data_IF_978455160313
#
_entry.id   IF_978455160313
#
_cell.length_a   1.000
_cell.length_b   1.000
_cell.length_c   1.000
_cell.angle_alpha   90.00
_cell.angle_beta   90.00
_cell.angle_gamma   90.00
#
_symmetry.space_group_name_H-M   'P 1'
#
loop_
_entity.id
_entity.type
_entity.pdbx_description
1 polymer ?
#
# COMPACT_ATOMS: atom_id res chain seq x y z
N UNK A 1 -8.80 -28.42 -32.79
CA UNK A 1 -9.64 -27.38 -32.45
C UNK A 1 -10.12 -27.02 -31.15
N UNK A 2 -10.75 -28.07 -30.64
CA UNK A 2 -11.60 -28.50 -29.76
C UNK A 2 -10.79 -28.58 -28.26
N UNK A 3 -9.90 -29.16 -28.28
CA UNK A 3 -8.33 -29.42 -27.50
C UNK A 3 -7.87 -28.31 -26.85
N UNK A 4 -7.57 -27.08 -27.69
CA UNK A 4 -7.14 -26.10 -27.40
C UNK A 4 -8.08 -25.40 -26.95
N UNK A 5 -9.11 -25.29 -27.27
CA UNK A 5 -10.09 -23.82 -26.60
C UNK A 5 -10.37 -24.68 -24.92
N UNK A 6 -10.31 -26.02 -24.64
CA UNK A 6 -10.46 -26.61 -23.29
C UNK A 6 -9.74 -26.08 -22.13
N UNK A 7 -8.19 -26.19 -23.37
CA UNK A 7 -7.05 -26.29 -22.50
C UNK A 7 -6.58 -24.48 -21.94
N UNK A 8 -7.22 -23.77 -22.68
CA UNK A 8 -6.93 -22.09 -22.71
C UNK A 8 -8.34 -22.06 -21.88
N UNK A 9 -9.16 -22.60 -21.46
CA UNK A 9 -10.36 -22.41 -20.44
C UNK A 9 -10.21 -22.47 -19.37
N UNK A 10 -9.29 -23.91 -19.02
CA UNK A 10 -8.63 -24.36 -17.72
C UNK A 10 -7.49 -23.47 -17.17
N UNK A 11 -6.85 -22.75 -18.56
CA UNK A 11 -5.66 -21.94 -17.97
C UNK A 11 -6.14 -20.79 -17.26
N UNK A 12 -7.62 -20.26 -17.45
CA UNK A 12 -7.88 -18.85 -17.48
C UNK A 12 -9.05 -19.45 -16.36
N UNK A 13 -9.19 -20.41 -15.55
CA UNK A 13 -9.93 -20.32 -14.56
C UNK A 13 -8.77 -20.70 -13.67
N UNK A 14 -7.88 -21.41 -13.39
CA UNK A 14 -6.71 -20.92 -12.58
C UNK A 14 -5.97 -19.95 -12.23
N UNK A 15 -5.82 -18.96 -13.12
CA UNK A 15 -5.52 -17.54 -12.99
C UNK A 15 -6.46 -16.92 -12.33
N UNK A 16 -7.89 -16.60 -12.65
CA UNK A 16 -8.85 -15.77 -12.05
C UNK A 16 -9.35 -16.27 -10.40
N UNK A 17 -8.57 -17.88 -9.89
CA UNK A 17 -9.22 -18.19 -9.49
C UNK A 17 -7.59 -17.94 -7.97
N UNK A 18 -6.62 -18.03 -8.79
CA UNK A 18 -5.47 -17.65 -7.91
C UNK A 18 -5.23 -15.52 -7.32
N UNK A 19 -5.99 -15.22 -8.94
CA UNK A 19 -6.19 -13.05 -8.65
C UNK A 19 -7.12 -13.31 -7.45
N UNK A 20 -8.97 -14.32 -7.18
CA UNK A 20 -9.37 -14.35 -5.99
C UNK A 20 -8.46 -14.09 -4.77
N UNK A 21 -7.98 -15.93 -4.63
CA UNK A 21 -7.43 -16.02 -3.71
C UNK A 21 -6.80 -14.79 -3.25
N UNK A 22 -5.64 -14.36 -4.20
CA UNK A 22 -4.79 -13.07 -3.40
C UNK A 22 -5.33 -11.90 -3.70
N UNK A 23 -6.60 -11.33 -3.80
CA UNK A 23 -7.40 -10.19 -3.55
C UNK A 23 -7.98 -10.54 -1.97
N UNK A 24 -8.08 -11.60 -1.80
CA UNK A 24 -9.43 -12.24 -0.52
C UNK A 24 -7.93 -11.92 0.34
N UNK A 25 -6.71 -12.60 0.09
CA UNK A 25 -5.77 -12.46 1.35
C UNK A 25 -5.31 -10.93 1.67
N UNK A 26 -5.23 -10.43 0.91
CA UNK A 26 -5.26 -8.71 1.01
C UNK A 26 -6.35 -8.17 2.04
N UNK A 27 -7.08 -8.45 1.54
CA UNK A 27 -8.16 -7.83 2.26
C UNK A 27 -8.80 -8.27 3.70
N UNK A 28 -8.42 -9.51 3.96
CA UNK A 28 -8.92 -10.16 5.15
C UNK A 28 -7.21 -9.17 5.70
N UNK A 29 -6.69 -9.40 5.03
CA UNK A 29 -4.91 -8.70 6.02
C UNK A 29 -5.36 -7.16 6.83
N UNK A 30 -5.88 -6.54 5.72
CA UNK A 30 -6.26 -5.20 5.99
C UNK A 30 -7.40 -5.13 7.13
N UNK A 31 -8.30 -5.66 7.13
CA UNK A 31 -9.87 -6.23 8.03
C UNK A 31 -9.05 -6.60 9.19
N UNK A 32 -8.11 -7.44 9.56
CA UNK A 32 -7.54 -7.91 10.41
C UNK A 32 -6.65 -6.83 11.01
N UNK A 33 -5.97 -6.09 10.81
CA UNK A 33 -5.57 -5.11 10.60
C UNK A 33 -5.94 -3.83 11.72
N UNK A 34 -7.11 -3.88 11.17
CA UNK A 34 -8.65 -2.41 11.24
C UNK A 34 -8.92 -2.87 12.62
N UNK A 35 -9.74 -3.57 12.81
CA UNK A 35 -10.46 -4.67 13.76
C UNK A 35 -8.92 -4.56 15.20
N UNK A 36 -8.04 -4.58 14.73
CA UNK A 36 -6.96 -4.98 15.58
C UNK A 36 -6.99 -3.91 16.64
N UNK A 37 -7.37 -2.62 16.36
CA UNK A 37 -6.42 -1.32 16.48
C UNK A 37 -7.54 -0.85 17.31
N UNK A 38 -8.88 -0.74 17.28
CA UNK A 38 -9.78 -0.24 18.98
C UNK A 38 -9.63 -1.22 19.87
N UNK A 39 -9.17 -2.58 19.51
CA UNK A 39 -9.09 -3.61 20.55
C UNK A 39 -7.72 -3.83 21.51
N UNK A 40 -6.71 -3.34 20.59
CA UNK A 40 -5.24 -3.34 21.46
C UNK A 40 -4.73 -1.87 21.50
N UNK A 41 -5.71 -0.61 21.43
CA UNK A 41 -5.58 0.34 22.13
C UNK A 41 -6.20 0.67 22.62
N UNK A 42 -6.93 -0.33 23.83
CA UNK A 42 -7.84 -0.48 24.72
C UNK A 42 -8.71 0.77 24.75
N UNK A 43 -9.63 1.20 23.70
CA UNK A 43 -10.06 2.74 23.71
C UNK A 43 -11.57 1.95 24.29
N UNK A 44 -12.29 3.27 24.92
CA UNK A 44 -13.38 3.47 25.11
C UNK A 44 -14.84 2.45 24.02
N UNK A 45 -15.81 2.05 24.55
CA UNK A 45 -16.17 1.30 23.68
C UNK A 45 -17.21 2.50 22.92
N UNK A 46 -17.71 3.40 23.11
CA UNK A 46 -18.13 5.14 22.17
C UNK A 46 -16.94 4.95 21.32
N UNK A 47 -15.70 5.30 21.61
CA UNK A 47 -14.89 5.79 20.79
C UNK A 47 -14.66 4.90 20.01
N UNK A 48 -14.43 3.13 20.09
CA UNK A 48 -14.40 2.38 19.75
C UNK A 48 -15.56 2.05 18.69
N UNK A 49 -16.55 2.12 18.76
CA UNK A 49 -17.69 1.83 17.92
C UNK A 49 -17.79 3.31 16.55
N UNK A 50 -17.61 4.68 17.40
CA UNK A 50 -17.41 5.69 16.20
C UNK A 50 -16.40 5.65 15.02
N UNK A 51 -14.93 5.37 15.91
CA UNK A 51 -14.15 5.21 15.04
C UNK A 51 -14.07 3.84 13.92
N UNK A 52 -15.00 2.77 14.11
CA UNK A 52 -15.67 1.98 13.59
C UNK A 52 -15.87 2.08 12.34
N UNK A 53 -17.08 3.01 12.69
CA UNK A 53 -18.09 3.52 11.56
C UNK A 53 -17.83 4.20 10.64
N UNK A 54 -16.69 5.46 11.04
CA UNK A 54 -16.15 6.63 10.66
C UNK A 54 -15.29 5.75 9.24
N UNK A 55 -14.28 4.91 10.03
CA UNK A 55 -13.54 4.36 8.90
C UNK A 55 -13.68 3.25 8.39
N UNK A 56 -14.95 2.10 8.55
CA UNK A 56 -15.47 1.16 7.70
C UNK A 56 -15.53 1.54 6.01
N UNK A 57 -16.43 2.71 5.98
CA UNK A 57 -16.89 3.26 4.54
C UNK A 57 -15.18 3.01 3.49
N UNK A 58 -14.25 3.69 4.26
CA UNK A 58 -13.14 3.47 3.73
C UNK A 58 -12.25 2.03 3.24
N UNK A 59 -12.12 1.59 4.29
CA UNK A 59 -11.70 -0.09 4.36
C UNK A 59 -12.53 -0.76 3.60
N UNK A 60 -13.94 -0.80 3.60
CA UNK A 60 -15.02 -1.83 2.96
C UNK A 60 -14.50 -0.77 0.63
N UNK A 61 -14.66 0.18 0.57
CA UNK A 61 -14.11 0.87 -0.46
C UNK A 61 -13.19 0.27 -1.29
N UNK A 62 -11.88 0.39 -0.30
CA UNK A 62 -10.82 -0.05 -0.77
C UNK A 62 -10.81 -1.92 -0.88
N UNK A 63 -10.88 -2.88 -0.22
CA UNK A 63 -11.76 -3.86 -0.13
C UNK A 63 -12.05 -4.33 -1.51
N UNK A 64 -13.69 -3.58 -2.40
CA UNK A 64 -14.18 -3.48 -3.14
C UNK A 64 -13.53 -2.97 -4.20
N UNK A 65 -12.42 -2.39 -4.19
CA UNK A 65 -11.63 -2.02 -5.01
C UNK A 65 -10.46 -3.06 -5.34
N UNK A 66 -9.67 -3.48 -4.42
CA UNK A 66 -8.82 -4.71 -4.24
C UNK A 66 -9.80 -6.12 -5.21
N UNK A 67 -10.77 -6.13 -4.85
CA UNK A 67 -11.62 -7.68 -5.97
C UNK A 67 -11.94 -7.31 -7.46
N UNK A 68 -12.57 -6.14 -7.17
CA UNK A 68 -12.36 -5.49 -8.45
C UNK A 68 -11.36 -5.68 -9.74
N UNK A 69 -10.33 -5.41 -9.46
CA UNK A 69 -8.91 -5.15 -9.38
C UNK A 69 -7.97 -6.26 -9.64
N UNK A 70 -8.48 -7.08 -9.14
CA UNK A 70 -7.85 -8.72 -8.26
C UNK A 70 -6.58 -9.45 -9.70
N UNK A 71 -7.58 -9.14 -10.87
CA UNK A 71 -6.49 -9.77 -11.80
C UNK A 71 -5.06 -9.37 -12.21
N UNK A 72 -5.17 -7.67 -11.70
CA UNK A 72 -3.93 -6.11 -11.89
C UNK A 72 -2.88 -7.34 -11.17
N UNK A 73 -3.59 -8.10 -9.62
CA UNK A 73 -2.32 -8.74 -8.79
C UNK A 73 -1.63 -9.60 -9.27
N UNK A 74 -2.28 -10.66 -9.90
CA UNK A 74 -1.60 -11.98 -10.52
C UNK A 74 -1.16 -11.84 -12.06
N UNK A 75 -1.62 -11.02 -13.09
CA UNK A 75 -1.06 -10.92 -14.25
C UNK A 75 0.69 -10.17 -14.36
N UNK A 76 1.23 -10.94 -15.52
CA UNK A 76 2.28 -10.61 -15.25
C UNK A 76 2.47 -9.52 -16.08
N UNK A 77 3.40 -8.61 -16.19
CA UNK A 77 3.57 -7.05 -16.76
C UNK A 77 3.67 -6.90 -18.01
N UNK A 78 4.04 -7.90 -18.66
CA UNK A 78 4.43 -8.36 -20.18
C UNK A 78 2.86 -8.52 -20.71
N UNK A 79 1.71 -8.86 -20.16
CA UNK A 79 0.25 -9.36 -20.57
C UNK A 79 -0.70 -7.64 -20.11
N UNK A 80 0.08 -6.54 -19.59
CA UNK A 80 -0.89 -5.35 -19.26
C UNK A 80 -0.96 -4.31 -19.95
N UNK A 81 -1.54 -3.43 -20.13
CA UNK A 81 -1.53 -2.33 -21.08
C UNK A 81 -0.54 -1.47 -19.95
N UNK A 82 -0.14 -0.23 -20.67
CA UNK A 82 0.55 0.98 -19.22
C UNK A 82 -0.60 1.56 -18.28
N UNK A 83 -1.81 1.53 -19.01
CA UNK A 83 -2.46 2.10 -18.09
C UNK A 83 -2.60 1.08 -16.96
N UNK A 84 -3.22 -0.26 -17.28
CA UNK A 84 -3.14 -1.38 -16.20
C UNK A 84 -1.99 -1.54 -15.39
N UNK A 85 -0.79 -1.28 -15.72
CA UNK A 85 0.72 -1.32 -15.06
C UNK A 85 0.04 -0.01 -13.86
N UNK A 86 0.54 1.08 -14.14
CA UNK A 86 -0.45 2.56 -13.75
C UNK A 86 -1.15 1.96 -12.72
N UNK A 87 -2.50 1.19 -12.72
CA UNK A 87 -3.24 1.16 -11.83
C UNK A 87 -2.93 0.17 -10.94
N UNK A 88 -2.48 -1.12 -11.48
CA UNK A 88 -1.39 -1.89 -10.40
C UNK A 88 -0.69 -1.48 -9.28
N UNK A 89 0.33 -0.65 -9.72
CA UNK A 89 1.38 -0.12 -9.28
C UNK A 89 0.31 1.21 -7.63
N UNK A 90 -0.43 1.64 -8.72
CA UNK A 90 -0.84 2.62 -7.75
C UNK A 90 -1.71 1.75 -6.18
N UNK A 91 -2.39 0.83 -6.78
CA UNK A 91 -3.19 -0.19 -6.63
C UNK A 91 -1.86 -0.97 -5.29
N UNK A 92 -1.10 -1.44 -5.43
CA UNK A 92 0.19 -1.98 -4.58
C UNK A 92 0.56 -1.26 -3.33
N UNK A 93 0.84 -0.03 -3.94
CA UNK A 93 1.86 1.05 -3.31
C UNK A 93 0.74 1.68 -2.12
N UNK A 94 -0.61 2.10 -2.65
CA UNK A 94 -1.31 2.78 -1.78
C UNK A 94 -2.20 1.29 -0.40
N UNK A 95 -1.89 0.38 -0.91
CA UNK A 95 -1.92 -0.82 -0.09
C UNK A 95 -0.91 -1.03 1.07
N UNK A 96 0.26 -0.83 0.61
CA UNK A 96 1.30 -1.12 1.38
C UNK A 96 1.55 0.19 2.08
N UNK A 97 0.70 1.37 2.02
CA UNK A 97 1.33 2.60 3.48
C UNK A 97 -0.21 2.53 3.94
N UNK A 98 -1.41 2.08 3.55
CA UNK A 98 -2.68 2.06 4.22
C UNK A 98 -2.56 0.50 5.41
N UNK A 99 -2.21 -0.29 4.92
CA UNK A 99 -1.47 -1.45 5.75
C UNK A 99 -0.60 -1.27 7.04
N UNK A 100 0.77 -0.10 6.30
CA UNK A 100 2.22 0.25 6.99
C UNK A 100 0.86 1.03 8.45
N UNK A 101 0.03 1.95 7.69
CA UNK A 101 -0.59 2.94 8.89
C UNK A 101 -1.41 2.61 9.93
N UNK A 102 -2.43 0.97 9.43
CA UNK A 102 -3.09 0.58 10.50
C UNK A 102 -2.07 -0.64 11.46
N UNK A 103 -0.59 -1.21 11.11
CA UNK A 103 0.13 -1.55 11.93
C UNK A 103 1.05 -0.80 12.83
N UNK A 104 1.19 0.49 12.31
CA UNK A 104 1.83 1.65 12.79
C UNK A 104 0.54 1.89 14.05
N UNK A 105 -0.14 1.97 14.04
CA UNK A 105 -1.70 2.44 14.65
C UNK A 105 -1.63 1.49 15.99
N UNK A 106 -1.37 0.21 15.68
CA UNK A 106 -1.43 -0.57 16.68
C UNK A 106 -0.20 -0.85 17.31
N UNK A 107 0.66 -0.47 17.23
CA UNK A 107 2.17 -0.83 18.05
C UNK A 107 2.02 0.97 19.03
N UNK A 108 1.26 1.61 18.09
CA UNK A 108 1.11 2.92 19.11
C UNK A 108 -0.34 3.87 20.52
N UNK A 109 0.11 1.90 20.84
CA UNK A 109 -1.18 1.71 21.69
C UNK A 109 -1.30 2.64 22.97
N UNK A 110 -0.10 3.10 23.47
CA UNK A 110 0.18 3.97 24.70
C UNK A 110 -0.07 5.35 24.49
N UNK A 111 0.02 5.73 23.39
CA UNK A 111 -0.10 7.50 22.98
C UNK A 111 -1.47 7.77 22.84
N UNK A 112 -1.95 8.74 24.11
CA UNK A 112 -3.51 8.92 24.30
C UNK A 112 -3.81 10.12 23.31
N UNK A 113 -3.07 10.66 22.33
CA UNK A 113 -3.58 11.60 21.45
C UNK A 113 -3.55 10.45 19.94
N UNK A 114 -2.87 9.51 19.91
CA UNK A 114 -3.14 9.00 18.71
C UNK A 114 -4.31 8.17 19.06
N UNK A 115 -4.74 7.49 20.44
CA UNK A 115 -5.76 6.71 21.14
C UNK A 115 -7.53 7.83 20.58
N UNK A 116 -7.22 9.29 20.44
CA UNK A 116 -7.90 10.05 20.28
C UNK A 116 -8.84 10.61 19.08
N UNK A 117 -7.75 10.22 17.70
CA UNK A 117 -7.43 10.71 16.75
C UNK A 117 -7.01 9.35 15.75
N UNK A 118 -7.40 8.51 16.19
CA UNK A 118 -6.47 7.17 15.73
C UNK A 118 -7.88 7.00 13.76
N UNK A 119 -9.10 7.51 13.92
CA UNK A 119 -10.05 7.51 12.70
C UNK A 119 -9.37 8.58 12.50
N UNK A 120 -8.91 9.68 12.30
CA UNK A 120 -8.64 11.15 11.36
C UNK A 120 -7.31 10.47 11.13
N UNK A 121 -6.61 10.02 11.63
CA UNK A 121 -5.42 9.21 11.48
C UNK A 121 -4.89 8.49 10.19
N UNK A 122 -5.88 7.22 10.21
CA UNK A 122 -5.58 6.57 8.94
C UNK A 122 -6.40 7.70 7.76
N UNK A 123 -7.66 8.33 7.87
CA UNK A 123 -8.25 8.99 6.31
C UNK A 123 -6.82 9.80 6.01
N UNK A 124 -6.41 10.87 7.10
CA UNK A 124 -5.21 11.38 6.94
C UNK A 124 -3.95 10.69 5.96
N UNK A 125 -3.44 9.47 6.59
CA UNK A 125 -2.40 8.63 5.89
C UNK A 125 -2.63 8.29 4.49
N UNK A 126 -4.07 7.94 4.50
CA UNK A 126 -4.59 7.19 3.59
C UNK A 126 -4.15 8.35 1.91
N UNK A 127 -4.98 9.64 2.28
CA UNK A 127 -4.93 10.52 1.64
C UNK A 127 -3.53 10.93 0.72
N UNK A 128 -2.16 10.98 1.98
CA UNK A 128 -0.90 10.57 1.37
C UNK A 128 -0.69 9.96 0.79
N UNK A 129 -0.93 8.18 1.19
CA UNK A 129 -0.53 7.28 0.83
C UNK A 129 -1.20 7.29 -0.65
N UNK A 130 -2.75 7.83 -0.95
CA UNK A 130 -2.93 7.60 -2.34
C UNK A 130 -2.09 9.03 -3.41
N UNK A 131 -1.34 9.89 -2.94
CA UNK A 131 -0.77 11.13 -3.61
C UNK A 131 0.54 10.45 -3.68
N UNK A 132 1.07 9.69 -2.68
CA UNK A 132 2.55 9.27 -2.87
C UNK A 132 2.31 7.89 -3.52
N UNK A 133 1.58 6.92 -3.94
CA UNK A 133 0.89 6.22 -4.76
C UNK A 133 1.25 6.47 -5.78
N UNK A 134 0.18 7.51 -6.50
CA UNK A 134 0.41 8.29 -7.51
C UNK A 134 1.37 9.12 -8.22
N UNK A 135 2.44 9.46 -7.33
CA UNK A 135 3.33 10.13 -7.96
C UNK A 135 4.07 9.36 -8.75
N UNK A 136 4.36 8.13 -7.19
CA UNK A 136 5.44 6.91 -7.64
C UNK A 136 4.88 6.33 -8.83
N UNK A 137 3.92 5.63 -9.24
CA UNK A 137 2.96 4.96 -10.63
C UNK A 137 3.40 6.01 -11.36
N UNK A 138 3.64 7.11 -11.52
CA UNK A 138 3.96 8.15 -12.54
C UNK A 138 5.20 8.18 -13.66
N UNK A 139 6.08 8.40 -12.17
CA UNK A 139 7.25 8.26 -12.40
C UNK A 139 7.72 7.06 -12.63
N UNK A 140 7.10 5.89 -12.47
CA UNK A 140 7.43 4.16 -12.90
C UNK A 140 6.96 3.98 -14.29
N UNK A 141 5.92 4.79 -14.93
CA UNK A 141 5.02 5.24 -15.94
C UNK A 141 6.52 5.42 -17.02
N UNK A 142 6.77 6.75 -16.24
CA UNK A 142 7.66 7.49 -17.43
C UNK A 142 8.95 7.05 -17.43
N UNK A 143 9.64 6.34 -16.68
CA UNK A 143 10.83 6.31 -16.23
C UNK A 143 11.50 4.46 -16.29
N UNK A 144 10.30 3.76 -16.12
CA UNK A 144 11.08 2.55 -16.11
C UNK A 144 9.70 1.34 -17.10
N UNK A 145 10.41 0.48 -17.76
CA UNK A 145 9.30 -0.19 -18.98
C UNK A 145 9.39 -1.49 -17.68
N UNK A 146 8.49 -1.89 -17.29
CA UNK A 146 8.14 -3.70 -16.95
C UNK A 146 8.56 -3.36 -15.29
N UNK A 147 7.63 -2.73 -14.92
CA UNK A 147 8.25 -2.15 -13.07
C UNK A 147 7.60 -3.42 -12.16
N UNK A 148 6.98 -4.33 -12.34
CA UNK A 148 6.02 -5.24 -11.77
C UNK A 148 6.82 -5.24 -10.49
N UNK A 149 8.65 -6.00 -10.44
CA UNK A 149 9.06 -6.75 -9.73
C UNK A 149 9.60 -5.51 -8.78
N UNK A 150 9.91 -4.30 -9.40
CA UNK A 150 10.89 -3.21 -8.38
C UNK A 150 9.55 -2.66 -7.65
N UNK A 151 8.95 -2.66 -7.84
CA UNK A 151 6.76 -1.88 -7.26
C UNK A 151 6.91 -3.18 -6.19
N UNK A 152 6.90 -4.38 -6.07
CA UNK A 152 6.68 -5.22 -5.42
C UNK A 152 7.89 -4.72 -4.03
N UNK A 153 8.83 -4.46 -4.24
CA UNK A 153 10.08 -4.50 -3.75
C UNK A 153 10.06 -2.73 -2.63
N UNK A 154 9.43 -2.23 -3.63
CA UNK A 154 9.32 -0.34 -3.17
C UNK A 154 8.04 -0.52 -2.22
N UNK A 155 7.34 -1.50 -2.70
CA UNK A 155 6.01 -1.73 -1.39
C UNK A 155 6.63 -2.32 -0.48
N UNK A 156 7.43 -3.39 -0.36
CA UNK A 156 7.44 -4.18 0.58
C UNK A 156 8.42 -2.83 2.08
N UNK A 157 9.39 -2.08 1.17
CA UNK A 157 10.17 -1.23 1.58
C UNK A 157 9.69 0.05 2.31
N UNK A 158 8.60 0.32 2.25
CA UNK A 158 7.40 1.26 2.34
C UNK A 158 6.97 1.45 3.18
N UNK A 159 6.34 -0.57 3.26
CA UNK A 159 5.75 -1.24 4.66
C UNK A 159 6.57 -1.20 6.03
N UNK A 160 7.80 -1.79 5.37
CA UNK A 160 9.18 -2.04 6.34
C UNK A 160 9.20 -0.75 7.17
N UNK A 161 10.27 0.23 6.33
CA UNK A 161 10.14 2.06 6.83
C UNK A 161 8.91 2.55 7.88
N UNK A 162 7.53 2.49 7.50
CA UNK A 162 6.99 2.97 7.75
C UNK A 162 6.50 2.86 9.23
N UNK A 163 6.30 1.09 9.37
CA UNK A 163 6.28 0.52 10.26
C UNK A 163 7.61 0.05 11.37
N UNK A 164 8.75 0.45 10.87
CA UNK A 164 10.29 0.79 11.32
C UNK A 164 10.06 2.14 11.95
N UNK A 165 9.74 3.14 11.90
CA UNK A 165 9.50 4.72 12.09
C UNK A 165 8.85 4.40 13.26
N UNK A 166 7.62 3.50 13.36
CA UNK A 166 6.48 3.36 14.30
C UNK A 166 7.17 2.72 15.53
N UNK A 167 8.71 2.16 15.40
CA UNK A 167 9.24 1.26 16.25
C UNK A 167 10.23 2.48 17.11
N UNK A 168 10.58 3.49 16.46
CA UNK A 168 11.24 3.68 16.74
C UNK A 168 11.82 4.65 18.02
N UNK A 169 12.96 4.50 18.96
CA UNK A 169 12.91 5.17 19.93
C UNK A 169 12.76 6.62 20.09
N UNK A 170 11.55 7.49 20.47
CA UNK A 170 11.31 9.09 20.15
C UNK A 170 12.52 9.67 20.65
N UNK A 171 13.26 9.43 21.96
CA UNK A 171 14.34 9.64 22.63
C UNK A 171 15.60 9.34 21.92
N UNK A 172 15.38 8.43 21.55
CA UNK A 172 17.37 8.24 20.08
C UNK A 172 16.92 9.20 18.81
N UNK A 173 15.74 10.43 18.57
CA UNK A 173 15.95 11.23 18.22
C UNK A 173 16.94 12.40 17.88
N UNK A 174 18.38 11.74 17.35
CA UNK A 174 18.89 12.67 16.80
C UNK A 174 18.72 13.37 16.56
N UNK A 175 18.22 13.48 15.50
CA UNK A 175 17.12 14.56 15.01
C UNK A 175 16.08 15.15 15.67
N UNK A 176 15.59 16.75 16.13
CA UNK A 176 14.69 16.69 16.60
C UNK A 176 13.38 17.00 15.93
N UNK A 177 12.87 16.15 15.21
CA UNK A 177 11.86 16.61 14.26
C UNK A 177 10.67 15.94 14.78
N UNK A 178 9.66 16.68 15.10
CA UNK A 178 8.62 16.15 15.74
C UNK A 178 8.00 15.40 14.85
N UNK A 179 6.83 14.23 15.08
CA UNK A 179 6.52 13.22 14.60
C UNK A 179 5.69 13.19 12.84
N UNK A 180 5.24 14.36 12.65
CA UNK A 180 4.63 14.70 11.62
C UNK A 180 5.78 14.94 10.18
N UNK A 181 7.18 15.33 10.93
CA UNK A 181 7.85 15.40 9.69
C UNK A 181 8.86 14.37 8.79
N UNK A 182 8.81 13.15 10.28
CA UNK A 182 9.44 12.44 10.03
C UNK A 182 8.43 11.59 8.94
N UNK A 183 7.25 11.67 8.58
CA UNK A 183 6.99 10.93 7.73
C UNK A 183 6.67 11.75 6.18
N UNK A 184 7.11 12.92 6.49
CA UNK A 184 7.09 13.75 5.32
C UNK A 184 8.74 13.62 4.79
N UNK A 185 9.80 13.09 5.85
CA UNK A 185 11.30 13.58 5.21
C UNK A 185 11.07 12.03 4.72
N UNK A 186 10.29 10.33 5.29
CA UNK A 186 10.65 9.62 4.34
C UNK A 186 10.19 9.51 3.32
N UNK A 187 8.80 10.15 3.13
CA UNK A 187 8.34 10.49 2.10
C UNK A 187 9.22 11.24 0.67
N UNK A 188 10.02 12.15 1.30
CA UNK A 188 10.78 12.73 0.20
C UNK A 188 11.44 11.71 0.18
N UNK A 189 12.47 10.89 1.14
CA UNK A 189 13.69 10.21 1.03
C UNK A 189 13.34 9.34 0.01
N UNK A 190 12.14 8.50 0.19
CA UNK A 190 11.81 7.34 -0.65
C UNK A 190 11.61 7.85 -2.07
N UNK A 191 10.70 8.97 -3.00
CA UNK A 191 10.59 9.49 -3.73
C UNK A 191 11.42 9.79 -4.11
N UNK A 192 12.58 10.62 -3.46
CA UNK A 192 14.01 11.42 -3.99
C UNK A 192 14.72 9.64 -4.73
N UNK A 193 14.87 8.28 -3.90
CA UNK A 193 15.59 7.65 -4.15
C UNK A 193 15.06 6.73 -5.49
N UNK A 194 13.68 6.41 -5.73
CA UNK A 194 12.90 6.53 -6.62
C UNK A 194 13.26 6.81 -7.97
N UNK A 195 13.40 8.02 -7.93
CA UNK A 195 13.51 9.50 -8.97
C UNK A 195 15.03 9.01 -9.36
N UNK A 196 15.53 8.71 -8.69
CA UNK A 196 17.38 8.83 -9.09
C UNK A 196 17.39 7.58 -10.01
N UNK A 197 16.89 6.30 -9.27
CA UNK A 197 17.27 5.05 -9.73
C UNK A 197 16.13 4.61 -11.30
N UNK A 198 14.92 5.89 -11.25
CA UNK A 198 14.57 5.82 -12.53
C UNK A 198 15.35 6.57 -13.54
N UNK A 199 15.59 8.10 -13.08
CA UNK A 199 16.60 8.74 -13.98
C UNK A 199 17.58 7.90 -14.54
N UNK A 200 18.30 7.11 -13.31
CA UNK A 200 19.35 6.48 -13.93
C UNK A 200 19.10 5.43 -15.01
N UNK A 201 18.41 4.86 -15.04
CA UNK A 201 17.87 3.78 -15.81
C UNK A 201 17.40 4.24 -17.36
N UNK A 202 16.37 5.19 -17.32
CA UNK A 202 16.22 6.18 -18.19
C UNK A 202 17.71 6.49 -19.49
N UNK A 203 18.65 6.78 -18.70
CA UNK A 203 19.61 7.28 -18.90
C UNK A 203 20.37 6.43 -20.08
N UNK A 204 20.67 5.22 -19.09
CA UNK A 204 21.32 4.08 -19.51
C UNK A 204 20.54 3.53 -21.20
N UNK A 205 19.55 3.51 -20.95
CA UNK A 205 18.68 3.03 -22.15
C UNK A 205 18.22 3.85 -23.15
N UNK A 206 18.66 5.15 -22.69
CA UNK A 206 19.03 5.90 -24.36
C UNK A 206 20.32 6.30 -24.50
N UNK A 207 21.03 5.67 -24.31
CA UNK A 207 22.39 5.85 -24.60
C UNK A 207 22.63 4.57 -25.19
N UNK A 208 21.94 4.09 -25.98
CA UNK A 208 22.06 2.63 -26.48
C UNK A 208 20.91 3.13 -27.70
#
# INVERSE_FOLDING_TARGET
MYKLKLLMLKINEKSDLRAKKLSLLFSFILLIAFLAIPILMNISLANKIEGLLTVSPLILAYMATLFSKRKLLDNPASNLSQQDEFSRDLLIISYSYLLATLVSLIFNYTNSDVKGCWPVIIYISWVYGLIFAFVYSLLCKLLLTNHKRYTNIFAILTFTLFAFISFYPRYLSFLYIESIETIWLLFGALTLVHFLIGSIYSFIKGSK
#
